data_IF_687647385321
#
_entry.id   IF_687647385321
#
_cell.length_a   1.000
_cell.length_b   1.000
_cell.length_c   1.000
_cell.angle_alpha   90.00
_cell.angle_beta   90.00
_cell.angle_gamma   90.00
#
_symmetry.space_group_name_H-M   'P 1'
#
loop_
_entity.id
_entity.type
_entity.pdbx_description
1 polymer ?
#
# COMPACT_ATOMS: atom_id res chain seq x y z
N UNK A 1 7.04 -9.49 18.87
CA UNK A 1 7.47 -9.40 17.32
C UNK A 1 7.15 -11.03 16.54
N UNK A 2 6.11 -10.72 15.83
CA UNK A 2 5.31 -11.96 15.64
C UNK A 2 5.81 -11.85 14.07
N UNK A 3 6.40 -13.35 13.91
CA UNK A 3 6.09 -14.07 12.55
C UNK A 3 5.45 -13.43 11.35
N UNK A 4 5.08 -12.01 11.27
CA UNK A 4 4.55 -12.08 9.86
C UNK A 4 5.00 -12.85 8.07
N UNK A 5 6.18 -12.79 8.50
CA UNK A 5 6.66 -13.27 6.86
C UNK A 5 7.91 -14.40 7.54
N UNK A 6 7.68 -15.03 6.84
CA UNK A 6 8.74 -16.28 6.81
C UNK A 6 10.02 -16.00 5.81
N UNK A 7 11.08 -17.27 6.18
CA UNK A 7 12.18 -16.69 5.05
C UNK A 7 12.33 -17.05 3.76
N UNK A 8 11.11 -17.39 3.71
CA UNK A 8 10.61 -17.76 2.52
C UNK A 8 10.08 -16.83 1.54
N UNK A 9 9.53 -16.12 2.44
CA UNK A 9 8.38 -14.88 2.16
C UNK A 9 9.43 -13.75 2.22
N UNK A 10 10.54 -13.63 2.89
CA UNK A 10 11.45 -12.39 2.71
C UNK A 10 12.48 -12.72 1.01
N UNK A 11 12.63 -13.82 0.84
CA UNK A 11 12.91 -14.33 -1.06
C UNK A 11 12.04 -13.36 -1.90
N UNK A 12 10.58 -13.48 -1.65
CA UNK A 12 9.78 -13.05 -2.60
C UNK A 12 9.66 -11.50 -2.26
N UNK A 13 9.49 -10.95 -1.31
CA UNK A 13 9.90 -9.64 -0.73
C UNK A 13 10.79 -9.18 -1.92
N UNK A 14 11.58 -9.56 -1.78
CA UNK A 14 13.46 -9.15 -2.69
C UNK A 14 13.22 -9.09 -4.11
N UNK A 15 11.87 -10.11 -4.28
CA UNK A 15 11.77 -10.06 -5.79
C UNK A 15 10.66 -9.13 -6.69
N UNK A 16 10.00 -8.97 -5.79
CA UNK A 16 8.96 -7.45 -5.85
C UNK A 16 9.37 -6.21 -6.57
N UNK A 17 8.92 -5.63 -7.19
CA UNK A 17 9.10 -4.37 -7.68
C UNK A 17 9.44 -3.39 -6.59
N UNK A 18 10.24 -2.27 -6.85
CA UNK A 18 10.43 -1.44 -5.76
C UNK A 18 9.37 -0.58 -4.93
N UNK A 19 8.48 -0.10 -5.66
CA UNK A 19 6.84 0.16 -4.85
C UNK A 19 6.23 -0.90 -4.03
N UNK A 20 5.85 -1.92 -4.81
CA UNK A 20 5.51 -3.03 -4.03
C UNK A 20 6.19 -3.49 -2.86
N UNK A 21 7.72 -3.44 -2.70
CA UNK A 21 8.35 -3.79 -1.51
C UNK A 21 8.28 -2.71 -0.60
N UNK A 22 8.10 -1.45 -0.93
CA UNK A 22 7.56 -0.34 -0.16
C UNK A 22 6.26 -0.60 0.63
N UNK A 23 5.22 -1.31 -0.12
CA UNK A 23 4.04 -1.22 0.56
C UNK A 23 4.01 -2.19 1.41
N UNK A 24 4.67 -3.24 1.38
CA UNK A 24 5.02 -4.45 1.81
C UNK A 24 5.65 -4.01 3.46
N UNK A 25 6.76 -3.14 3.09
CA UNK A 25 7.79 -2.67 4.28
C UNK A 25 6.92 -2.34 4.93
N UNK A 26 6.28 -1.04 4.54
CA UNK A 26 5.17 -0.56 5.38
C UNK A 26 4.27 -1.26 6.15
N UNK A 27 3.84 -2.55 5.68
CA UNK A 27 2.93 -2.96 5.85
C UNK A 27 3.68 -3.91 7.07
N UNK A 28 4.74 -4.30 7.21
CA UNK A 28 5.79 -4.77 8.26
C UNK A 28 6.04 -3.79 9.78
N UNK A 29 6.32 -2.86 8.78
CA UNK A 29 6.31 -1.81 9.94
C UNK A 29 5.59 -0.81 11.01
N UNK A 30 4.06 -1.30 10.35
CA UNK A 30 3.29 -0.48 10.89
C UNK A 30 2.56 -1.47 11.87
N UNK A 31 2.52 -2.89 11.44
CA UNK A 31 2.35 -4.33 12.23
C UNK A 31 0.88 -4.14 13.00
N UNK A 32 -0.26 -3.41 11.55
CA UNK A 32 -1.62 -3.47 12.58
C UNK A 32 -2.13 -4.63 12.88
N UNK A 33 -2.86 -4.99 13.97
CA UNK A 33 -3.40 -6.06 14.30
C UNK A 33 -4.79 -5.84 13.37
N UNK A 34 -5.89 -4.88 13.63
CA UNK A 34 -6.56 -5.18 12.40
C UNK A 34 -6.27 -5.59 11.14
N UNK A 35 -4.85 -5.68 10.46
CA UNK A 35 -4.84 -5.94 9.39
C UNK A 35 -5.26 -4.66 8.26
N UNK A 36 -5.42 -3.32 8.91
CA UNK A 36 -6.00 -2.08 8.57
C UNK A 36 -5.13 -0.65 8.71
N UNK A 37 -4.89 -0.30 7.91
CA UNK A 37 -3.66 1.04 7.87
C UNK A 37 -4.53 2.03 7.30
N UNK A 38 -5.10 2.93 8.28
CA UNK A 38 -5.92 4.42 7.65
C UNK A 38 -4.80 5.53 8.19
N UNK A 39 -4.46 6.29 6.12
CA UNK A 39 -3.55 7.81 6.66
C UNK A 39 -4.04 8.49 5.30
N UNK A 40 -3.84 9.95 5.96
CA UNK A 40 -4.31 10.44 5.03
C UNK A 40 -3.41 10.51 3.67
N UNK A 41 -4.19 11.07 2.75
CA UNK A 41 -3.71 11.50 1.29
C UNK A 41 -2.09 11.74 1.35
N UNK A 42 -1.88 13.14 2.18
CA UNK A 42 -0.54 13.41 2.40
C UNK A 42 0.34 12.59 2.61
N UNK A 43 0.18 11.91 3.65
CA UNK A 43 1.34 10.49 3.99
C UNK A 43 1.41 9.63 3.16
N UNK A 44 0.36 8.59 2.46
CA UNK A 44 0.20 7.78 1.57
C UNK A 44 1.23 8.16 0.47
N UNK A 45 1.15 9.09 -0.04
CA UNK A 45 2.10 9.97 -1.18
C UNK A 45 3.18 9.80 -0.30
N UNK A 46 3.55 10.10 0.66
CA UNK A 46 5.26 10.75 1.24
C UNK A 46 5.57 9.00 1.44
N UNK A 47 4.70 8.93 2.46
CA UNK A 47 5.32 7.25 2.89
C UNK A 47 5.78 6.26 1.74
N UNK A 48 4.63 6.03 0.91
CA UNK A 48 4.65 5.10 -0.52
C UNK A 48 5.32 5.47 -1.43
N UNK A 49 5.88 6.84 -2.01
CA UNK A 49 6.65 7.37 -3.00
C UNK A 49 5.73 7.52 -4.59
N UNK A 50 4.27 7.59 -3.88
CA UNK A 50 3.47 7.76 -5.34
C UNK A 50 2.72 9.15 -5.63
N UNK A 51 4.41 9.70 -4.94
CA UNK A 51 4.25 10.98 -5.29
C UNK A 51 4.07 11.47 -7.45
N UNK A 52 3.26 12.56 -7.29
CA UNK A 52 3.08 12.91 -8.77
C UNK A 52 3.77 13.71 -9.26
N UNK A 53 5.12 13.25 -10.22
CA UNK A 53 6.09 14.42 -10.65
C UNK A 53 5.10 14.90 -11.63
N UNK A 54 4.25 15.26 -12.01
CA UNK A 54 3.19 15.64 -12.40
C UNK A 54 2.53 14.61 -13.45
N UNK A 55 2.40 13.32 -12.57
CA UNK A 55 1.67 12.21 -12.77
C UNK A 55 0.20 12.67 -12.29
N UNK A 56 -1.06 12.79 -13.44
CA UNK A 56 -2.27 12.63 -13.40
C UNK A 56 -2.84 11.84 -12.16
N UNK A 57 -4.13 12.17 -11.37
CA UNK A 57 -4.71 10.76 -10.62
C UNK A 57 -4.69 9.63 -11.28
N UNK A 58 -5.37 9.37 -12.58
CA UNK A 58 -5.31 8.25 -13.28
C UNK A 58 -4.05 7.21 -13.15
N UNK A 59 -2.93 8.10 -13.09
CA UNK A 59 -1.27 7.56 -13.20
C UNK A 59 -0.97 6.82 -11.68
N UNK A 60 -1.76 8.00 -11.20
CA UNK A 60 -1.08 7.34 -9.24
C UNK A 60 -2.04 5.50 -9.42
N UNK A 61 -3.53 5.79 -9.50
CA UNK A 61 -4.41 4.94 -9.55
C UNK A 61 -4.37 3.68 -10.02
N UNK A 62 -3.31 3.93 -11.67
CA UNK A 62 -2.92 2.51 -12.19
C UNK A 62 -1.75 2.13 -11.66
N UNK A 63 -0.81 2.92 -11.03
CA UNK A 63 0.43 2.56 -10.25
C UNK A 63 -0.04 2.13 -8.46
N UNK A 64 -1.03 2.15 -8.19
CA UNK A 64 -1.37 1.77 -7.32
C UNK A 64 -1.97 -0.07 -7.07
N UNK A 65 -3.32 0.16 -8.64
CA UNK A 65 -3.22 -1.05 -9.15
C UNK A 65 -2.35 -2.15 -9.34
N UNK A 66 -1.04 -1.63 -9.84
CA UNK A 66 -0.25 -1.99 -10.50
C UNK A 66 0.42 -2.92 -9.38
N UNK A 67 0.67 -2.39 -8.12
CA UNK A 67 1.43 -3.05 -7.49
C UNK A 67 0.43 -3.75 -6.45
N UNK A 68 -0.79 -3.30 -5.99
CA UNK A 68 -1.94 -4.10 -5.85
C UNK A 68 -1.85 -6.08 -6.29
N UNK A 69 -1.89 -5.79 -7.65
CA UNK A 69 -2.12 -7.09 -8.34
C UNK A 69 -0.82 -7.98 -7.93
N UNK A 70 0.23 -7.22 -8.35
CA UNK A 70 1.94 -7.69 -7.77
C UNK A 70 1.69 -8.30 -5.84
N UNK A 71 1.59 -7.72 -5.64
CA UNK A 71 1.44 -8.30 -4.26
C UNK A 71 0.19 -9.56 -3.54
N UNK A 72 -0.64 -9.03 -4.50
CA UNK A 72 -1.82 -10.23 -4.33
C UNK A 72 -1.46 -11.43 -5.01
N UNK A 73 -0.73 -10.90 -6.12
CA UNK A 73 -0.19 -12.47 -6.77
C UNK A 73 1.29 -13.09 -5.90
N UNK A 74 2.20 -12.27 -5.26
CA UNK A 74 3.35 -13.13 -4.65
C UNK A 74 3.15 -13.31 -3.38
N UNK A 75 2.51 -12.48 -2.36
CA UNK A 75 2.57 -12.92 -0.84
C UNK A 75 1.60 -12.45 -0.18
N UNK A 76 0.46 -11.40 -0.81
CA UNK A 76 -1.01 -10.99 0.05
C UNK A 76 -2.13 -11.15 -0.54
N UNK A 77 -2.90 -12.32 -0.89
CA UNK A 77 -3.57 -12.45 -1.48
C UNK A 77 -5.04 -11.52 -1.46
N UNK A 78 -5.24 -10.93 0.18
CA UNK A 78 -6.44 -10.11 0.53
C UNK A 78 -5.63 -8.49 0.11
N UNK A 79 -4.36 -7.94 -0.07
CA UNK A 79 -4.00 -7.00 0.23
C UNK A 79 -5.15 -5.60 -1.21
N UNK A 80 -5.60 -4.59 -0.04
CA UNK A 80 -6.01 -3.66 -1.03
C UNK A 80 -6.16 -2.50 -0.46
N UNK A 81 -5.96 -1.62 -1.16
CA UNK A 81 -5.31 -0.25 -1.13
C UNK A 81 -6.72 0.52 -1.74
N UNK A 82 -7.63 1.37 -0.99
CA UNK A 82 -8.69 1.94 -1.36
C UNK A 82 -8.86 3.37 -1.14
N UNK A 83 -8.82 4.27 -2.11
CA UNK A 83 -8.50 5.84 -2.04
C UNK A 83 -10.48 6.14 -1.53
N UNK A 84 -10.48 6.61 -0.30
CA UNK A 84 -11.90 7.01 0.14
C UNK A 84 -12.53 7.59 -0.78
N UNK A 85 -14.12 7.53 -1.33
CA UNK A 85 -14.71 8.48 -1.27
C UNK A 85 -15.41 9.73 -0.84
N UNK A 86 -14.60 11.02 -1.16
CA UNK A 86 -14.88 11.65 0.33
C UNK A 86 -16.63 12.57 0.14
N UNK A 87 -17.74 11.59 0.59
CA UNK A 87 -19.48 12.05 0.16
C UNK A 87 -19.32 12.84 1.26
N UNK A 88 -18.24 12.88 1.94
CA UNK A 88 -18.48 13.98 3.62
C UNK A 88 -17.59 14.72 3.73
N UNK A 89 -17.63 16.29 3.24
CA UNK A 89 -17.42 17.38 3.88
C UNK A 89 -16.26 18.24 4.44
N UNK A 90 -15.33 17.06 4.41
CA UNK A 90 -14.15 16.71 5.25
C UNK A 90 -12.52 17.41 4.38
N UNK A 91 -11.92 17.90 4.34
CA UNK A 91 -10.77 18.60 3.50
C UNK A 91 -9.22 17.65 3.56
N UNK A 92 -9.95 16.15 3.92
CA UNK A 92 -8.64 15.15 3.75
C UNK A 92 -9.13 14.15 3.06
N UNK A 93 -8.64 13.38 2.00
CA UNK A 93 -8.82 12.15 1.51
C UNK A 93 -8.29 11.21 2.37
N UNK A 94 -8.68 9.99 2.72
CA UNK A 94 -7.99 9.40 3.21
C UNK A 94 -8.00 8.07 2.10
N UNK A 95 -6.57 7.41 2.80
CA UNK A 95 -6.45 5.98 2.18
C UNK A 95 -6.35 5.14 3.03
N UNK A 96 -6.97 3.55 2.52
CA UNK A 96 -7.49 2.50 3.59
C UNK A 96 -6.09 1.52 2.95
N UNK A 97 -5.49 0.51 3.51
CA UNK A 97 -4.73 -0.69 3.37
C UNK A 97 -4.83 -1.60 4.40
N UNK A 98 -5.63 -2.29 3.64
CA UNK A 98 -6.11 -3.33 4.22
C UNK A 98 -5.07 -5.11 3.59
N UNK A 99 -4.83 -6.14 4.08
CA UNK A 99 -4.09 -6.97 4.07
C UNK A 99 -3.94 -8.66 4.53
#
# INVERSE_FOLDING_TARGET
>A
MIDMFDAQQFQVIAQLSPRAQQVVGFIMWMDSPAREIVLPRSQFYARLHFYPRNENMMAIQKAVADVVEEVRAALLPHLNIRIGDNDLGEQEQLFTITY
#
